data_IF_379870880267
#
_entry.id   IF_379870880267
#
_cell.length_a   1.000
_cell.length_b   1.000
_cell.length_c   1.000
_cell.angle_alpha   90.00
_cell.angle_beta   90.00
_cell.angle_gamma   90.00
#
_symmetry.space_group_name_H-M   'P 1'
#
loop_
_entity.id
_entity.type
_entity.pdbx_description
1 polymer ?
#
# COMPACT_ATOMS: atom_id res chain seq x y z
N UNK A 1 51.92 -3.54 -44.42
CA UNK A 1 52.31 -5.19 -43.58
C UNK A 1 51.70 -4.11 -42.24
N UNK A 2 51.01 -4.58 -41.96
CA UNK A 2 50.26 -5.69 -41.12
C UNK A 2 51.08 -5.55 -39.59
N UNK A 3 50.82 -4.71 -38.87
CA UNK A 3 51.09 -5.10 -37.51
C UNK A 3 49.71 -5.32 -36.77
N UNK A 4 49.61 -6.64 -36.76
CA UNK A 4 48.36 -7.29 -35.97
C UNK A 4 48.54 -7.17 -34.65
N UNK A 5 48.17 -5.73 -34.04
CA UNK A 5 47.80 -5.35 -32.84
C UNK A 5 47.34 -6.56 -32.29
N UNK A 6 47.70 -6.80 -31.43
CA UNK A 6 46.92 -7.96 -30.65
C UNK A 6 45.51 -8.13 -30.14
N UNK A 7 44.24 -8.53 -31.19
CA UNK A 7 43.20 -8.24 -30.64
C UNK A 7 42.84 -8.49 -29.16
N UNK A 8 43.43 -9.40 -28.50
CA UNK A 8 43.17 -9.94 -27.27
C UNK A 8 44.13 -8.81 -26.27
N UNK A 9 44.55 -7.97 -27.06
CA UNK A 9 45.71 -6.47 -25.70
C UNK A 9 44.23 -5.19 -26.13
N UNK A 10 43.53 -5.28 -27.36
CA UNK A 10 43.18 -4.20 -27.33
C UNK A 10 41.41 -4.68 -26.55
N UNK A 11 41.08 -5.65 -27.07
CA UNK A 11 39.98 -6.18 -26.20
C UNK A 11 40.06 -5.87 -24.97
N UNK A 12 41.22 -6.07 -24.19
CA UNK A 12 41.68 -6.15 -22.57
C UNK A 12 41.68 -4.80 -22.40
N UNK A 13 42.34 -3.46 -23.06
CA UNK A 13 42.56 -2.77 -23.18
C UNK A 13 40.64 -1.72 -23.35
N UNK A 14 39.79 -1.99 -24.08
CA UNK A 14 38.56 -1.36 -23.69
C UNK A 14 38.02 -2.08 -22.92
N UNK A 15 37.90 -3.06 -22.35
CA UNK A 15 37.80 -4.00 -21.28
C UNK A 15 37.81 -2.88 -19.87
N UNK A 16 38.75 -2.66 -19.82
CA UNK A 16 39.49 -2.17 -18.43
C UNK A 16 39.31 -0.76 -18.54
N UNK A 17 38.88 -0.01 -19.85
CA UNK A 17 38.89 0.87 -19.44
C UNK A 17 37.17 1.36 -19.70
N UNK A 18 36.50 1.02 -20.06
CA UNK A 18 34.98 0.51 -19.41
C UNK A 18 34.43 0.45 -17.76
N UNK A 19 35.65 -0.66 -17.31
CA UNK A 19 35.48 -1.19 -16.08
C UNK A 19 35.85 0.25 -15.21
N UNK A 20 37.18 1.03 -15.60
CA UNK A 20 37.81 2.10 -14.78
C UNK A 20 36.16 3.13 -14.76
N UNK A 21 35.89 3.02 -16.03
CA UNK A 21 34.66 4.25 -16.22
C UNK A 21 33.53 3.93 -15.18
N UNK A 22 32.92 2.52 -15.35
CA UNK A 22 32.06 1.98 -13.43
C UNK A 22 32.68 1.72 -12.67
N UNK A 23 33.67 1.68 -11.73
CA UNK A 23 34.10 1.20 -10.72
C UNK A 23 33.82 2.59 -10.09
N UNK A 24 33.75 3.46 -10.05
CA UNK A 24 33.33 4.99 -9.00
C UNK A 24 31.76 4.66 -8.93
N UNK A 25 30.90 3.90 -9.98
CA UNK A 25 29.36 3.83 -9.95
C UNK A 25 29.27 2.67 -8.91
N UNK A 26 30.05 1.68 -9.44
CA UNK A 26 30.09 0.65 -8.57
C UNK A 26 30.47 0.91 -6.50
N UNK A 27 31.67 1.71 -6.68
CA UNK A 27 31.79 1.78 -5.05
C UNK A 27 30.78 2.89 -4.49
N UNK A 28 29.86 3.95 -5.13
CA UNK A 28 29.11 4.53 -4.73
C UNK A 28 28.04 4.03 -4.38
N UNK A 29 27.46 2.64 -5.03
CA UNK A 29 26.58 2.05 -4.85
C UNK A 29 26.16 1.09 -3.95
N UNK A 30 27.58 0.43 -3.72
CA UNK A 30 28.02 -0.41 -2.51
C UNK A 30 28.22 1.02 -1.00
N UNK A 31 28.82 1.90 -1.19
CA UNK A 31 28.07 2.97 -0.15
C UNK A 31 27.19 3.45 0.68
N UNK A 32 25.74 3.34 -0.41
CA UNK A 32 24.50 3.68 -0.96
C UNK A 32 24.06 2.37 0.06
N UNK A 33 23.92 1.32 -0.28
CA UNK A 33 23.64 -0.03 -0.47
C UNK A 33 23.91 0.03 1.37
N UNK A 34 25.14 0.12 2.33
CA UNK A 34 25.92 0.04 3.60
C UNK A 34 24.85 1.65 4.35
N UNK A 35 24.56 2.69 3.62
CA UNK A 35 23.63 3.55 4.25
C UNK A 35 22.56 2.74 4.87
N UNK A 36 21.91 2.36 3.83
CA UNK A 36 20.32 1.94 4.37
C UNK A 36 20.44 1.20 4.72
N UNK A 37 21.43 -0.38 5.35
CA UNK A 37 21.66 -0.81 6.07
C UNK A 37 21.85 -0.14 7.56
N UNK A 38 22.54 0.59 7.73
CA UNK A 38 22.67 1.82 8.89
C UNK A 38 21.10 1.88 9.26
N UNK A 39 20.24 2.66 7.92
CA UNK A 39 19.43 3.27 8.13
C UNK A 39 18.13 1.96 8.61
N UNK A 40 18.11 1.19 8.14
CA UNK A 40 17.09 0.17 8.57
C UNK A 40 17.74 -0.71 9.89
N UNK A 41 18.66 -0.76 10.25
CA UNK A 41 18.97 -0.75 11.80
C UNK A 41 18.61 0.33 13.03
N UNK A 42 18.53 1.19 12.30
CA UNK A 42 18.20 2.39 13.32
C UNK A 42 16.83 2.68 13.64
N UNK A 43 15.90 2.60 12.40
CA UNK A 43 14.85 2.68 12.03
C UNK A 43 14.31 1.23 13.23
N UNK A 44 14.90 -0.09 12.55
CA UNK A 44 14.39 -1.08 13.32
C UNK A 44 14.00 -0.51 14.74
N UNK A 45 15.04 -0.41 15.51
CA UNK A 45 15.73 -0.06 16.84
C UNK A 45 14.59 0.85 17.81
N UNK A 46 14.88 2.14 16.59
CA UNK A 46 13.68 3.41 16.92
C UNK A 46 12.49 2.59 17.24
N UNK A 47 11.61 1.92 16.11
CA UNK A 47 10.12 1.48 15.86
C UNK A 47 9.77 0.50 16.88
N UNK A 48 11.03 -0.65 16.95
CA UNK A 48 11.04 -1.76 18.54
C UNK A 48 10.81 -0.87 19.53
N UNK A 49 11.46 0.28 19.85
CA UNK A 49 11.38 0.36 21.63
C UNK A 49 10.09 1.35 21.07
N UNK A 50 9.15 2.44 20.43
CA UNK A 50 8.40 2.68 20.28
C UNK A 50 6.93 1.62 20.28
N UNK A 51 7.10 0.43 19.64
CA UNK A 51 5.76 -0.61 19.72
C UNK A 51 5.63 -1.23 21.00
N UNK A 52 6.90 -1.42 21.76
CA UNK A 52 6.90 -1.44 23.15
C UNK A 52 6.16 -1.40 24.10
N UNK A 53 6.97 0.40 23.80
CA UNK A 53 6.33 1.63 24.89
C UNK A 53 4.68 1.36 24.52
N UNK A 54 4.29 1.75 23.71
CA UNK A 54 2.58 1.42 23.36
C UNK A 54 2.24 0.16 23.34
N UNK A 55 2.64 -0.77 23.80
CA UNK A 55 2.23 -2.31 23.90
C UNK A 55 1.59 -2.38 22.44
N UNK A 56 1.64 -2.38 21.52
CA UNK A 56 0.72 -2.50 20.35
C UNK A 56 0.20 -4.12 19.97
N UNK A 57 0.95 -5.25 20.40
CA UNK A 57 0.93 -6.37 20.43
C UNK A 57 -0.50 -6.54 21.49
N UNK A 58 -0.56 -5.98 22.41
CA UNK A 58 -1.70 -6.37 23.52
C UNK A 58 -3.12 -5.47 22.71
N UNK A 59 -2.90 -4.67 22.58
CA UNK A 59 -4.32 -3.78 21.42
C UNK A 59 -4.97 -4.97 19.90
N UNK A 60 -4.00 -5.70 19.51
CA UNK A 60 -4.20 -6.00 18.66
C UNK A 60 -4.68 -7.80 18.50
N UNK A 61 -4.00 -8.36 19.89
CA UNK A 61 -4.07 -9.46 20.44
C UNK A 61 -5.57 -10.38 20.21
N UNK A 62 -6.77 -9.63 20.38
CA UNK A 62 -7.92 -9.79 20.43
C UNK A 62 -8.42 -10.65 18.78
N UNK A 63 -7.21 -9.96 17.97
CA UNK A 63 -7.50 -10.00 16.35
C UNK A 63 -6.58 -11.02 15.71
N UNK A 64 -5.90 -11.68 16.54
CA UNK A 64 -4.83 -12.63 15.57
C UNK A 64 -4.70 -13.60 16.99
N UNK A 65 -5.65 -14.24 17.91
CA UNK A 65 -4.73 -14.95 18.64
C UNK A 65 -3.68 -15.48 18.97
N UNK A 66 -3.05 -14.40 19.32
CA UNK A 66 -1.83 -14.29 19.98
C UNK A 66 -0.60 -15.04 18.76
N UNK A 67 -1.02 -15.62 17.62
CA UNK A 67 -0.29 -16.65 16.96
C UNK A 67 1.01 -15.46 16.11
N UNK A 68 0.95 -14.16 16.02
CA UNK A 68 1.21 -13.14 15.49
C UNK A 68 1.82 -11.81 15.91
N UNK A 69 2.95 -11.65 16.13
CA UNK A 69 3.16 -10.70 16.59
C UNK A 69 3.47 -9.34 15.68
N UNK A 70 2.20 -8.28 15.75
CA UNK A 70 1.71 -7.40 15.28
C UNK A 70 2.82 -6.32 15.06
N UNK A 71 4.18 -6.40 16.02
CA UNK A 71 5.16 -5.04 15.83
C UNK A 71 5.74 -5.53 15.03
N UNK A 72 6.62 -7.03 14.75
CA UNK A 72 7.68 -7.73 13.65
C UNK A 72 7.07 -7.87 12.44
N UNK A 73 6.01 -7.95 12.60
CA UNK A 73 4.63 -7.64 11.25
C UNK A 73 5.00 -5.74 10.65
N UNK A 74 4.85 -5.25 11.57
CA UNK A 74 4.79 -3.43 11.31
C UNK A 74 6.89 -3.09 10.40
N UNK A 75 7.44 -3.87 11.39
CA UNK A 75 8.84 -3.75 11.55
C UNK A 75 9.49 -4.18 9.83
N UNK A 76 8.69 -5.20 9.67
CA UNK A 76 9.12 -5.99 8.21
C UNK A 76 8.49 -5.24 7.05
N UNK A 77 7.37 -4.73 7.53
CA UNK A 77 7.19 -3.46 6.40
C UNK A 77 7.61 -2.74 6.32
N UNK A 78 8.54 -1.92 6.91
CA UNK A 78 8.92 -0.72 7.20
C UNK A 78 10.23 -1.21 6.50
N UNK A 79 10.73 -2.17 6.92
CA UNK A 79 12.17 -2.80 6.28
C UNK A 79 12.05 -3.17 4.57
N UNK A 80 10.88 -3.71 3.94
CA UNK A 80 10.10 -4.06 2.90
C UNK A 80 10.18 -2.64 2.24
N UNK A 81 9.69 -1.35 2.86
CA UNK A 81 9.96 0.34 1.84
C UNK A 81 10.87 0.37 1.91
N UNK A 82 12.23 -0.06 3.16
CA UNK A 82 13.07 0.69 2.76
C UNK A 82 14.36 0.27 1.68
N UNK A 83 14.23 -1.36 1.89
CA UNK A 83 14.67 -2.17 0.74
C UNK A 83 14.37 -1.89 -0.49
N UNK A 84 12.49 -1.55 -0.94
CA UNK A 84 12.55 -0.83 -1.97
C UNK A 84 13.09 0.33 -1.95
N UNK A 85 13.44 1.21 -1.31
CA UNK A 85 13.75 2.81 -1.76
C UNK A 85 15.24 2.33 -2.06
N UNK A 86 16.36 1.18 -1.42
CA UNK A 86 17.49 0.91 -2.09
C UNK A 86 17.62 1.11 -3.33
N UNK A 87 16.44 -0.15 -3.70
CA UNK A 87 16.57 -0.95 -4.94
C UNK A 87 16.55 0.48 -5.68
N UNK A 88 15.45 1.32 -5.88
CA UNK A 88 15.28 2.66 -6.65
C UNK A 88 16.08 3.18 -6.48
N UNK A 89 17.00 3.48 -5.31
CA UNK A 89 18.25 4.63 -5.49
C UNK A 89 19.27 3.98 -5.90
N UNK A 90 19.44 2.83 -6.04
CA UNK A 90 20.51 2.08 -6.68
C UNK A 90 20.17 1.86 -8.32
N UNK A 91 19.04 1.75 -8.59
CA UNK A 91 18.57 2.03 -9.82
C UNK A 91 18.48 3.01 -10.47
N UNK A 92 18.41 3.72 -10.18
CA UNK A 92 18.29 5.26 -10.12
C UNK A 92 19.90 6.06 -11.16
N UNK A 93 20.97 5.24 -10.32
CA UNK A 93 22.77 5.44 -9.94
C UNK A 93 23.35 5.06 -11.37
N UNK A 94 22.57 3.56 -11.16
CA UNK A 94 23.64 2.34 -11.84
C UNK A 94 22.76 2.32 -13.38
N UNK A 95 21.08 2.19 -13.45
CA UNK A 95 20.47 1.72 -14.47
C UNK A 95 19.43 2.71 -14.68
N UNK A 96 19.65 4.05 -15.08
CA UNK A 96 18.58 5.00 -14.86
C UNK A 96 17.24 4.62 -16.37
N UNK A 97 18.21 3.95 -17.31
CA UNK A 97 16.84 3.38 -18.28
C UNK A 97 16.01 2.87 -17.96
N UNK A 98 16.09 1.86 -16.55
CA UNK A 98 15.01 0.85 -16.11
C UNK A 98 14.22 1.75 -14.95
N UNK A 99 14.42 2.80 -14.93
CA UNK A 99 13.73 3.73 -13.72
C UNK A 99 12.56 3.98 -13.99
N UNK A 100 11.85 3.77 -15.46
CA UNK A 100 10.35 4.07 -15.04
C UNK A 100 9.47 3.22 -15.02
N UNK A 101 10.18 1.97 -15.23
CA UNK A 101 9.71 0.57 -15.40
C UNK A 101 9.33 0.03 -14.07
N UNK A 102 10.62 0.13 -13.17
CA UNK A 102 10.14 0.28 -11.89
C UNK A 102 9.31 1.27 -11.23
N UNK A 103 9.83 2.13 -11.44
CA UNK A 103 8.36 3.46 -11.12
C UNK A 103 6.91 2.33 -11.09
N UNK A 104 6.42 2.45 -12.80
CA UNK A 104 5.36 2.08 -13.05
C UNK A 104 4.85 0.60 -12.23
N UNK A 105 5.72 -0.39 -12.41
CA UNK A 105 5.98 -1.55 -11.29
C UNK A 105 5.48 -1.14 -9.68
N UNK A 106 6.06 -0.49 -8.99
CA UNK A 106 6.38 0.55 -7.55
C UNK A 106 4.36 1.01 -7.45
N UNK A 107 4.32 1.66 -8.67
CA UNK A 107 3.44 2.51 -8.29
C UNK A 107 2.24 1.25 -8.13
N UNK A 108 2.01 0.49 -9.52
CA UNK A 108 0.61 -0.56 -9.34
C UNK A 108 1.04 -1.21 -8.20
N UNK A 109 1.71 -2.01 -7.66
CA UNK A 109 1.92 -2.58 -6.41
C UNK A 109 1.24 -1.95 -5.17
N UNK A 110 2.15 -0.98 -5.22
CA UNK A 110 1.40 0.10 -3.91
C UNK A 110 0.03 0.41 -4.19
N UNK A 111 -0.79 0.49 -5.33
CA UNK A 111 -2.18 0.62 -5.90
C UNK A 111 -2.67 -0.34 -5.19
N UNK A 112 -2.23 -1.44 -5.44
CA UNK A 112 -3.10 -2.74 -4.69
C UNK A 112 -2.58 -2.69 -3.43
N UNK A 113 -1.96 -3.01 -2.81
CA UNK A 113 -1.53 -2.73 -1.17
C UNK A 113 -2.25 -1.63 -0.57
N UNK A 114 -2.51 -0.47 -1.28
CA UNK A 114 -3.22 0.46 -0.38
C UNK A 114 -4.53 0.28 -0.48
N UNK A 115 -5.37 -0.77 -1.47
CA UNK A 115 -6.81 -1.47 -1.72
C UNK A 115 -6.76 -2.28 -1.00
N UNK A 116 -6.43 -2.70 -0.99
CA UNK A 116 -6.29 -4.05 0.26
C UNK A 116 -5.95 -3.47 1.56
N UNK A 117 -5.02 -3.11 1.96
CA UNK A 117 -5.34 -2.27 3.53
C UNK A 117 -6.66 -0.89 3.78
N UNK A 118 -6.86 -0.51 2.63
CA UNK A 118 -8.08 0.44 2.97
C UNK A 118 -9.41 -0.31 3.06
N UNK A 119 -9.51 -1.53 2.11
CA UNK A 119 -10.59 -2.33 2.39
C UNK A 119 -10.63 -3.31 3.92
N UNK A 120 -9.63 -3.52 4.24
CA UNK A 120 -9.64 -4.18 5.63
C UNK A 120 -9.81 -3.19 6.89
N UNK A 121 -9.22 -2.41 6.36
CA UNK A 121 -9.55 -0.45 7.37
C UNK A 121 -10.79 -0.13 7.46
N UNK A 122 -11.80 -0.32 6.34
CA UNK A 122 -13.12 0.01 6.37
C UNK A 122 -13.56 -0.94 7.03
N UNK A 123 -13.34 -2.15 6.75
CA UNK A 123 -14.31 -3.39 7.58
C UNK A 123 -14.08 -3.44 8.85
N UNK A 124 -12.71 -2.94 9.76
CA UNK A 124 -12.49 -2.57 10.96
C UNK A 124 -13.34 -1.75 11.96
N UNK A 125 -13.11 -0.47 10.98
CA UNK A 125 -13.97 0.32 11.62
C UNK A 125 -15.25 0.16 11.84
N UNK A 126 -16.02 -0.62 10.92
CA UNK A 126 -17.38 -1.10 10.40
C UNK A 126 -17.62 -1.54 11.64
N UNK A 127 -17.20 -2.82 12.15
CA UNK A 127 -17.09 -3.67 13.00
C UNK A 127 -16.89 -3.21 14.34
N UNK A 128 -15.81 -2.39 14.53
CA UNK A 128 -15.67 -1.18 15.92
C UNK A 128 -17.10 -0.37 16.49
N UNK A 129 -17.48 0.44 14.84
CA UNK A 129 -18.63 1.12 15.01
C UNK A 129 -19.99 0.18 15.50
N UNK A 130 -20.10 -0.74 15.00
CA UNK A 130 -21.00 -1.85 15.12
C UNK A 130 -21.24 -2.91 16.95
N UNK A 131 -19.70 -2.81 17.39
CA UNK A 131 -19.87 -3.25 18.62
C UNK A 131 -20.12 -2.01 20.07
N UNK A 132 -19.86 -0.72 19.31
CA UNK A 132 -19.55 0.25 20.37
C UNK A 132 -20.46 1.29 20.46
N UNK A 133 -21.44 1.23 19.37
CA UNK A 133 -22.59 1.69 19.39
C UNK A 133 -23.98 1.01 19.40
N UNK A 134 -24.65 1.24 20.72
CA UNK A 134 -25.75 0.92 20.53
C UNK A 134 -26.56 1.15 18.98
N UNK A 135 -26.13 0.61 17.95
CA UNK A 135 -26.89 0.74 16.59
C UNK A 135 -28.34 -0.08 16.18
N UNK A 136 -29.38 0.53 15.89
CA UNK A 136 -30.41 0.01 15.15
C UNK A 136 -29.81 -0.80 14.11
N UNK A 137 -30.25 -2.36 14.23
CA UNK A 137 -30.35 -2.85 12.51
C UNK A 137 -30.17 -2.37 11.65
N UNK A 138 -31.19 -1.36 11.62
CA UNK A 138 -31.69 -0.35 10.53
C UNK A 138 -30.23 0.31 9.80
N UNK A 139 -29.78 0.87 10.99
CA UNK A 139 -28.55 2.13 10.68
C UNK A 139 -27.04 0.64 10.57
N UNK A 140 -27.02 -0.37 10.79
CA UNK A 140 -26.12 -1.48 11.04
C UNK A 140 -26.29 -1.41 9.32
N UNK A 141 -27.13 -1.70 8.76
CA UNK A 141 -27.15 -2.80 7.79
C UNK A 141 -27.16 -1.49 6.28
N UNK A 142 -27.38 -0.27 6.70
CA UNK A 142 -27.32 0.92 5.87
C UNK A 142 -25.72 1.15 6.12
N UNK A 143 -24.62 0.99 7.18
CA UNK A 143 -23.90 1.07 7.43
C UNK A 143 -22.79 -0.07 6.66
N UNK A 144 -23.51 -1.04 6.20
CA UNK A 144 -22.55 -2.33 6.11
C UNK A 144 -23.05 -1.82 4.21
N UNK A 145 -24.30 -1.44 4.13
CA UNK A 145 -23.87 -1.35 2.36
C UNK A 145 -23.25 -0.46 1.67
N UNK A 146 -23.18 0.76 2.51
CA UNK A 146 -22.32 2.11 2.38
C UNK A 146 -20.66 1.71 1.91
N UNK A 147 -20.09 0.17 3.28
CA UNK A 147 -18.59 -0.19 3.15
C UNK A 147 -18.79 -0.68 1.93
N UNK A 148 -19.27 -1.74 1.14
CA UNK A 148 -19.61 -2.92 0.76
C UNK A 148 -19.48 -1.43 -0.68
N UNK A 149 -20.05 -0.75 -1.25
CA UNK A 149 -19.78 0.33 -2.21
C UNK A 149 -18.75 1.28 -2.10
N UNK A 150 -18.10 1.45 -1.14
CA UNK A 150 -17.23 2.12 -1.43
C UNK A 150 -15.98 0.70 -1.10
N UNK A 151 -16.29 -0.04 -1.08
CA UNK A 151 -15.16 -1.14 -0.87
C UNK A 151 -14.71 -1.75 -2.65
N UNK A 152 -16.34 -1.47 -3.20
CA UNK A 152 -16.37 -1.67 -4.21
C UNK A 152 -15.73 -1.20 -5.40
N UNK A 153 -16.33 0.17 -5.08
CA UNK A 153 -15.12 1.53 -5.55
C UNK A 153 -13.67 1.16 -5.72
N UNK A 154 -13.31 1.19 -4.39
CA UNK A 154 -11.88 0.62 -4.41
C UNK A 154 -11.38 -0.43 -4.97
N UNK A 155 -11.63 -1.39 -5.16
CA UNK A 155 -11.65 -2.74 -5.77
C UNK A 155 -11.29 -2.29 -7.59
N UNK A 156 -12.61 -1.34 -8.25
CA UNK A 156 -12.90 -1.44 -9.10
C UNK A 156 -11.58 -0.51 -9.92
N UNK A 157 -11.07 0.38 -9.12
CA UNK A 157 -9.89 1.31 -9.56
C UNK A 157 -8.74 0.62 -9.90
N UNK A 158 -8.37 -0.48 -8.95
CA UNK A 158 -7.64 -1.14 -8.97
C UNK A 158 -7.59 -2.32 -10.05
N UNK A 159 -8.70 -2.64 -10.17
CA UNK A 159 -9.33 -3.40 -11.62
C UNK A 159 -8.52 -3.58 -12.67
N UNK A 160 -8.08 -4.38 -13.94
CA UNK A 160 -7.29 -4.10 -14.87
C UNK A 160 -8.38 -4.20 -15.66
N UNK A 161 -9.24 -3.33 -15.93
CA UNK A 161 -10.63 -3.28 -17.19
C UNK A 161 -10.48 -1.84 -17.63
N UNK A 162 -11.30 -1.29 -17.98
CA UNK A 162 -11.35 -0.31 -18.78
C UNK A 162 -11.59 1.10 -18.46
N UNK A 163 -10.97 2.17 -18.66
CA UNK A 163 -11.47 3.30 -17.92
C UNK A 163 -12.90 3.24 -17.73
N UNK A 164 -13.78 3.62 -19.18
CA UNK A 164 -15.03 3.38 -19.26
C UNK A 164 -15.82 2.61 -18.29
N UNK A 165 -15.54 1.56 -18.46
CA UNK A 165 -16.37 0.15 -16.98
C UNK A 165 -15.90 0.82 -15.93
N UNK A 166 -14.68 1.51 -15.60
CA UNK A 166 -14.88 1.75 -14.46
C UNK A 166 -15.70 3.15 -14.13
N UNK A 167 -15.47 3.94 -14.91
CA UNK A 167 -16.56 5.23 -14.69
C UNK A 167 -17.85 4.60 -14.65
N UNK A 168 -18.45 3.55 -15.42
CA UNK A 168 -19.87 3.65 -15.35
C UNK A 168 -20.22 2.64 -14.00
N UNK A 169 -18.89 1.93 -13.69
CA UNK A 169 -19.10 1.27 -12.04
C UNK A 169 -19.38 2.25 -10.84
N UNK A 170 -18.34 3.10 -10.81
CA UNK A 170 -18.49 4.18 -9.81
C UNK A 170 -19.40 5.17 -9.63
N UNK A 171 -19.98 5.98 -11.43
CA UNK A 171 -21.38 6.12 -11.43
C UNK A 171 -22.25 5.43 -11.11
N UNK A 172 -22.76 4.49 -11.08
CA UNK A 172 -23.88 3.37 -10.80
C UNK A 172 -23.55 3.27 -8.85
N UNK A 173 -22.58 2.64 -8.99
CA UNK A 173 -22.40 3.18 -7.29
C UNK A 173 -22.84 4.24 -6.55
N UNK A 174 -22.34 5.34 -6.97
CA UNK A 174 -22.69 6.91 -6.70
C UNK A 174 -24.05 7.26 -6.64
N UNK A 175 -24.67 6.59 -7.64
CA UNK A 175 -26.12 6.79 -7.86
C UNK A 175 -27.10 5.90 -6.93
N UNK A 176 -26.52 4.73 -6.84
CA UNK A 176 -26.96 3.48 -5.60
C UNK A 176 -26.65 4.29 -4.24
N UNK A 177 -25.94 4.35 -3.89
CA UNK A 177 -25.57 4.99 -2.70
C UNK A 177 -26.62 6.12 -2.30
N UNK A 178 -26.58 7.57 -3.56
CA UNK A 178 -27.33 8.76 -3.15
C UNK A 178 -28.63 8.43 -3.12
N UNK A 179 -29.26 7.54 -3.60
CA UNK A 179 -30.95 6.36 -3.53
C UNK A 179 -31.01 6.26 -2.09
N UNK A 180 -30.37 5.08 -1.86
CA UNK A 180 -29.75 4.89 -0.54
C UNK A 180 -30.12 6.07 0.80
N UNK A 181 -28.77 6.41 0.93
CA UNK A 181 -28.91 7.67 1.59
C UNK A 181 -29.96 8.63 1.47
N UNK A 182 -31.02 8.70 0.63
CA UNK A 182 -32.13 9.53 0.70
C UNK A 182 -33.17 8.66 0.96
N UNK A 183 -33.50 7.48 0.75
CA UNK A 183 -34.11 6.64 1.31
C UNK A 183 -34.28 6.47 3.10
N UNK A 184 -32.84 6.48 3.44
CA UNK A 184 -32.57 6.26 4.65
C UNK A 184 -32.95 7.65 5.77
N UNK A 185 -32.46 8.71 4.74
CA UNK A 185 -32.86 9.82 5.59
C UNK A 185 -34.04 10.39 5.90
N UNK A 186 -34.92 9.73 4.51
CA UNK A 186 -36.22 10.01 4.68
C UNK A 186 -36.89 9.39 5.58
N UNK A 187 -36.39 7.51 5.70
CA UNK A 187 -37.13 6.49 6.89
C UNK A 187 -36.94 7.19 8.08
N UNK A 188 -35.64 7.81 8.54
CA UNK A 188 -35.16 8.23 9.43
C UNK A 188 -35.64 9.20 9.68
N UNK A 189 -35.77 10.12 9.51
CA UNK A 189 -36.87 11.83 9.99
C UNK A 189 -38.45 11.14 9.57
N UNK A 190 -39.27 10.67 8.77
CA UNK A 190 -40.50 10.62 9.40
C UNK A 190 -41.08 8.51 9.62
N UNK A 191 -40.03 8.37 10.35
CA UNK A 191 -40.47 7.40 11.43
C UNK A 191 -41.17 7.44 12.47
N UNK A 192 -40.70 8.59 13.01
CA UNK A 192 -41.16 8.94 14.25
C UNK A 192 -42.62 9.29 14.31
N UNK A 193 -43.60 10.29 12.95
CA UNK A 193 -44.26 10.88 12.61
C UNK A 193 -45.22 9.61 11.84
N UNK A 194 -44.86 8.51 11.60
CA UNK A 194 -45.71 7.06 11.21
C UNK A 194 -45.69 6.29 12.25
N UNK A 195 -45.17 6.18 13.46
CA UNK A 195 -45.19 5.93 14.62
C UNK A 195 -46.14 5.99 15.38
N UNK A 196 -46.09 7.42 15.45
CA UNK A 196 -47.55 7.77 16.30
C UNK A 196 -49.13 7.94 15.80
N UNK A 197 -49.31 7.67 14.72
CA UNK A 197 -50.73 7.57 13.97
C UNK A 197 -50.98 5.86 14.62
N UNK A 198 -50.27 4.91 14.84
CA UNK A 198 -50.28 3.65 15.07
C UNK A 198 -51.06 3.09 16.19
N UNK A 199 -50.77 4.49 17.30
CA UNK A 199 -51.54 3.65 18.55
C UNK A 199 -53.27 4.78 18.64
#
# INVERSE_FOLDING_TARGET
>A
MKEVENPILEALHLTLKELAFYLPKILFSIGIAVVYVLVALAITRITRKILKLTKIDNVFKPFFNGTIDISDVIIGFINVGLALLAVYTLTSILLPGYLHNLTLIIEYVGKIVGVVFAVFFAFILLNSMVERVKMEAKVREFMFIATLSITLILIVDTAAVSEEVKASVASGISLGLGLTIGAFAAWYYFHEYLSRKSK
#
